data_IF_346578892470
#
_entry.id   IF_346578892470
#
_cell.length_a   1.000
_cell.length_b   1.000
_cell.length_c   1.000
_cell.angle_alpha   90.00
_cell.angle_beta   90.00
_cell.angle_gamma   90.00
#
_symmetry.space_group_name_H-M   'P 1'
#
loop_
_entity.id
_entity.type
_entity.pdbx_description
1 polymer ?
#
# COMPACT_ATOMS: atom_id res chain seq x y z
N UNK A 1 -8.02 9.12 -3.66
CA UNK A 1 -7.29 7.86 -3.61
C UNK A 1 -7.48 6.61 -2.32
N UNK A 2 -7.37 5.63 -2.44
CA UNK A 2 -6.97 4.51 -1.58
C UNK A 2 -5.58 4.93 -0.90
N UNK A 3 -5.98 4.51 0.76
CA UNK A 3 -5.30 4.99 1.62
C UNK A 3 -4.13 3.93 1.88
N UNK A 4 -3.10 4.14 1.28
CA UNK A 4 -1.80 3.38 1.18
C UNK A 4 -0.95 3.01 2.92
N UNK A 5 -1.29 1.79 3.10
CA UNK A 5 -0.82 1.54 4.63
C UNK A 5 0.97 1.53 4.53
N UNK A 6 1.55 1.79 5.51
CA UNK A 6 3.13 2.18 5.56
C UNK A 6 3.13 2.18 7.56
N UNK A 7 4.70 2.38 7.27
CA UNK A 7 5.03 2.78 8.44
C UNK A 7 5.58 4.45 8.96
N UNK A 8 5.44 4.73 9.76
CA UNK A 8 5.80 6.25 10.17
C UNK A 8 7.16 5.71 10.94
N UNK A 9 8.57 6.57 10.53
CA UNK A 9 9.58 6.45 11.36
C UNK A 9 9.44 8.11 11.78
N UNK A 10 9.56 8.27 13.36
CA UNK A 10 9.28 9.30 14.12
C UNK A 10 10.14 9.37 15.11
N UNK A 11 11.23 10.73 15.25
CA UNK A 11 11.90 11.18 16.12
C UNK A 11 11.17 12.20 16.97
N UNK A 12 11.13 11.84 18.54
CA UNK A 12 10.38 13.05 19.41
C UNK A 12 11.53 13.81 20.35
N UNK A 13 11.37 14.73 20.43
CA UNK A 13 12.07 15.82 21.53
C UNK A 13 11.13 16.28 22.10
N UNK A 14 12.00 16.01 23.93
CA UNK A 14 11.37 16.72 25.03
C UNK A 14 11.27 18.12 25.24
N UNK A 15 10.35 18.64 26.45
CA UNK A 15 10.31 19.91 26.73
C UNK A 15 10.16 19.77 28.42
N UNK A 16 10.65 19.97 29.28
CA UNK A 16 12.39 20.43 29.09
C UNK A 16 13.14 19.24 28.53
N UNK A 17 14.18 19.21 27.70
CA UNK A 17 15.24 18.73 27.26
C UNK A 17 15.97 17.71 28.45
N UNK A 18 15.38 16.86 29.35
CA UNK A 18 16.01 16.08 30.54
C UNK A 18 15.66 14.84 29.89
N UNK A 19 14.83 14.50 28.70
CA UNK A 19 14.89 12.85 27.93
C UNK A 19 15.63 13.16 26.95
N UNK A 20 16.59 11.97 26.75
CA UNK A 20 16.94 11.81 25.07
C UNK A 20 16.16 11.43 24.11
N UNK A 21 16.35 12.15 23.18
CA UNK A 21 15.34 12.25 21.66
C UNK A 21 15.23 10.17 21.55
N UNK A 22 13.94 10.34 21.07
CA UNK A 22 13.05 9.08 21.26
C UNK A 22 12.88 8.61 19.65
N UNK A 23 13.28 7.57 19.37
CA UNK A 23 12.47 7.43 17.76
C UNK A 23 12.03 5.69 17.94
N UNK A 24 11.16 5.85 16.77
CA UNK A 24 9.85 4.61 16.97
C UNK A 24 9.06 4.38 15.48
N UNK A 25 8.87 3.46 15.49
CA UNK A 25 8.23 3.34 13.79
C UNK A 25 6.69 3.23 14.55
N UNK A 26 5.92 3.70 13.68
CA UNK A 26 4.05 3.59 13.77
C UNK A 26 3.50 2.94 12.82
N UNK A 27 3.04 2.02 12.81
CA UNK A 27 1.85 2.01 11.40
C UNK A 27 0.64 2.65 11.47
N UNK A 28 0.94 3.17 9.79
CA UNK A 28 -0.52 3.88 9.37
C UNK A 28 -0.62 4.01 8.43
N UNK A 29 -0.89 5.22 7.60
CA UNK A 29 -1.57 5.54 6.30
C UNK A 29 -0.43 6.56 5.85
N UNK A 30 -0.29 6.56 4.74
CA UNK A 30 0.35 7.52 3.72
C UNK A 30 -0.45 9.15 3.71
N UNK A 31 -1.61 9.14 4.01
CA UNK A 31 -2.21 10.47 4.43
C UNK A 31 -2.49 10.98 5.85
N UNK A 32 -1.80 10.06 6.53
CA UNK A 32 -2.10 10.33 8.02
C UNK A 32 -0.85 11.32 8.41
N UNK A 33 -1.57 12.29 9.01
CA UNK A 33 -0.57 13.59 10.23
C UNK A 33 -0.85 13.20 11.75
N UNK A 34 0.77 12.32 12.03
CA UNK A 34 0.51 11.85 13.38
C UNK A 34 0.97 12.73 14.36
N UNK A 35 -0.40 13.04 15.32
CA UNK A 35 0.04 14.34 16.40
C UNK A 35 -0.20 13.69 17.95
N UNK A 36 -0.01 14.55 18.69
CA UNK A 36 0.23 14.50 20.19
C UNK A 36 -1.12 14.60 20.54
N UNK A 37 -1.72 13.51 21.21
CA UNK A 37 -3.22 14.02 22.45
C UNK A 37 -2.86 13.45 24.06
N UNK A 38 -2.81 14.37 25.10
CA UNK A 38 -2.46 13.72 26.40
C UNK A 38 -4.27 13.34 26.80
N UNK A 39 -3.91 12.36 26.89
CA UNK A 39 -5.60 11.56 27.63
C UNK A 39 -4.41 10.65 29.01
N UNK A 40 -5.42 10.76 30.15
CA UNK A 40 -5.32 10.41 31.52
C UNK A 40 -3.55 10.60 31.53
N UNK A 41 -3.42 11.78 31.96
CA UNK A 41 -2.01 12.17 32.07
C UNK A 41 -1.02 11.08 31.12
N UNK A 42 -1.11 11.34 30.08
CA UNK A 42 -0.21 10.22 28.87
C UNK A 42 -0.17 10.74 27.93
N UNK A 43 0.82 11.30 27.22
CA UNK A 43 0.27 11.28 25.79
C UNK A 43 0.62 10.50 25.05
N UNK A 44 -0.44 10.46 23.86
CA UNK A 44 -0.69 9.19 22.82
C UNK A 44 -0.31 9.96 21.61
N UNK A 45 -0.01 9.03 20.44
CA UNK A 45 0.50 9.17 19.14
C UNK A 45 -1.15 8.63 18.47
N UNK A 46 -1.48 9.84 17.56
CA UNK A 46 -3.11 9.82 17.14
C UNK A 46 -3.14 9.71 15.69
N UNK A 47 -3.44 9.28 14.99
CA UNK A 47 -3.61 9.90 13.28
C UNK A 47 -4.69 11.11 13.29
N UNK A 48 -4.10 12.00 12.11
CA UNK A 48 -4.99 13.28 12.06
C UNK A 48 -6.06 12.63 11.25
N UNK A 49 -6.20 11.57 10.30
CA UNK A 49 -7.01 11.28 9.19
C UNK A 49 -8.34 10.39 9.91
N UNK A 50 -7.68 9.73 10.97
CA UNK A 50 -8.99 8.87 11.60
C UNK A 50 -9.12 8.41 12.88
N UNK A 51 -7.84 9.36 13.59
CA UNK A 51 -8.70 9.61 15.37
C UNK A 51 -7.97 8.38 16.25
N UNK A 52 -7.29 7.11 15.22
CA UNK A 52 -7.00 6.15 15.98
C UNK A 52 -5.65 6.20 16.34
N UNK A 53 -5.73 5.74 17.77
CA UNK A 53 -4.28 5.34 18.45
C UNK A 53 -3.25 4.89 17.77
N UNK A 54 -1.90 5.24 17.33
CA UNK A 54 -0.92 5.28 16.74
C UNK A 54 0.00 4.30 17.58
N UNK A 55 0.16 5.39 18.64
CA UNK A 55 0.83 4.86 19.83
C UNK A 55 0.65 4.84 21.18
N UNK A 56 0.03 4.30 21.96
CA UNK A 56 -0.64 4.69 23.35
C UNK A 56 0.42 4.61 24.22
N UNK A 57 0.34 5.81 25.45
CA UNK A 57 0.56 5.64 26.76
C UNK A 57 2.16 6.03 26.66
N UNK A 58 2.71 6.78 26.17
CA UNK A 58 4.06 6.78 25.55
C UNK A 58 5.03 7.08 26.78
N UNK A 59 4.31 8.54 27.27
CA UNK A 59 5.49 9.60 27.94
C UNK A 59 3.80 10.47 28.80
N UNK A 60 4.60 10.77 30.81
CA UNK A 60 3.86 11.24 31.41
C UNK A 60 3.62 13.16 31.00
N UNK A 61 2.20 13.43 31.66
CA UNK A 61 1.97 14.46 31.08
C UNK A 61 2.88 15.95 31.34
N UNK A 62 3.91 15.56 32.28
CA UNK A 62 5.12 16.51 32.79
C UNK A 62 5.79 16.84 31.66
N UNK A 63 5.87 16.03 30.71
CA UNK A 63 6.89 16.22 29.37
C UNK A 63 5.80 17.17 28.42
N UNK A 64 6.38 17.61 27.36
CA UNK A 64 5.70 18.49 25.80
C UNK A 64 6.59 17.41 25.02
N UNK A 65 5.79 16.47 24.48
CA UNK A 65 6.59 16.23 23.00
C UNK A 65 6.49 17.35 21.75
N UNK A 66 7.65 16.96 21.23
CA UNK A 66 7.45 17.47 19.53
C UNK A 66 8.25 16.25 18.37
N UNK A 67 7.54 16.43 17.39
CA UNK A 67 8.10 15.85 16.36
C UNK A 67 9.20 16.65 15.77
N UNK A 68 10.83 16.30 15.62
CA UNK A 68 11.54 16.59 14.69
C UNK A 68 11.63 15.90 13.40
N UNK A 69 11.16 14.45 13.66
CA UNK A 69 11.43 14.14 11.89
C UNK A 69 9.98 13.12 11.98
N UNK A 70 9.53 13.04 10.98
CA UNK A 70 7.83 12.24 10.16
C UNK A 70 8.52 11.91 8.54
N UNK A 71 8.79 10.38 8.71
CA UNK A 71 9.14 10.06 7.53
C UNK A 71 7.82 8.68 7.23
N UNK A 72 7.22 9.03 6.16
CA UNK A 72 6.12 7.35 5.94
C UNK A 72 6.98 6.78 4.90
N UNK A 73 7.66 5.57 5.39
CA UNK A 73 7.42 4.54 4.40
C UNK A 73 6.56 3.45 4.08
N UNK A 74 5.87 3.69 2.24
CA UNK A 74 4.79 2.77 1.98
C UNK A 74 4.96 1.21 2.43
N UNK A 75 4.32 0.51 3.14
CA UNK A 75 4.22 -1.11 2.91
C UNK A 75 4.12 -1.71 1.86
N UNK A 76 4.88 -2.30 0.98
CA UNK A 76 4.68 -2.60 -0.15
C UNK A 76 3.99 -3.32 0.03
N UNK A 77 2.67 -3.48 -0.28
CA UNK A 77 1.35 -4.03 -0.99
C UNK A 77 1.48 -5.37 -1.91
N UNK A 78 1.91 -6.45 -1.53
CA UNK A 78 2.32 -7.47 -2.30
C UNK A 78 0.87 -8.40 -3.14
N UNK A 79 1.18 -8.15 -4.98
CA UNK A 79 0.26 -8.66 -5.68
C UNK A 79 0.25 -10.15 -6.14
N UNK A 80 -0.45 -9.98 -6.82
CA UNK A 80 -1.17 -11.44 -7.83
C UNK A 80 -1.19 -11.00 -9.00
N UNK A 81 -0.97 -12.15 -10.33
CA UNK A 81 -1.97 -11.94 -11.27
C UNK A 81 -2.36 -13.38 -11.53
N UNK A 82 -3.76 -13.17 -11.80
CA UNK A 82 -5.06 -13.84 -11.54
C UNK A 82 -5.54 -13.23 -12.63
N UNK A 83 -5.55 -14.55 -13.59
CA UNK A 83 -6.52 -14.43 -15.32
C UNK A 83 -5.70 -12.95 -15.81
N UNK A 84 -5.02 -12.86 -16.04
CA UNK A 84 -4.31 -11.12 -16.20
C UNK A 84 -4.46 -9.97 -15.71
N UNK A 85 -5.05 -10.29 -14.63
CA UNK A 85 -5.21 -8.85 -13.66
C UNK A 85 -4.29 -9.09 -12.25
N UNK A 86 -4.13 -7.61 -11.87
CA UNK A 86 -3.22 -7.72 -10.91
C UNK A 86 -3.89 -7.23 -9.60
N UNK A 87 -4.39 -8.11 -9.18
CA UNK A 87 -4.73 -8.21 -7.83
C UNK A 87 -3.91 -8.28 -6.59
N UNK A 88 -4.59 -7.33 -5.00
CA UNK A 88 -3.75 -7.22 -4.33
C UNK A 88 -4.14 -8.72 -3.48
N UNK A 89 -3.08 -9.53 -3.22
CA UNK A 89 -2.73 -10.70 -2.56
C UNK A 89 -3.74 -10.98 -1.50
N UNK A 90 -4.36 -9.71 -0.71
CA UNK A 90 -4.80 -9.88 0.49
C UNK A 90 -6.45 -10.54 0.41
N UNK A 91 -6.69 -9.81 -0.69
CA UNK A 91 -8.04 -11.00 -1.84
C UNK A 91 -8.39 -12.01 -1.75
N UNK A 92 -7.18 -13.08 -2.10
CA UNK A 92 -7.42 -14.15 -1.61
C UNK A 92 -6.73 -14.91 -0.72
N UNK A 93 -5.54 -14.01 -0.08
CA UNK A 93 -5.10 -14.76 1.16
C UNK A 93 -3.69 -15.43 0.47
N UNK A 94 -3.20 -15.21 -0.78
CA UNK A 94 -2.27 -15.52 -1.15
C UNK A 94 -0.87 -14.62 -0.88
N UNK A 95 0.30 -15.41 -0.56
CA UNK A 95 2.00 -14.91 -0.59
C UNK A 95 1.95 -13.60 -1.25
N UNK A 96 1.36 -13.49 -2.42
CA UNK A 96 1.86 -12.18 -3.62
C UNK A 96 2.88 -12.41 -4.18
N UNK A 97 3.12 -12.90 -5.37
CA UNK A 97 4.25 -12.82 -6.13
C UNK A 97 5.25 -11.62 -6.33
N UNK A 98 4.42 -10.86 -6.65
CA UNK A 98 4.54 -9.10 -6.70
C UNK A 98 5.32 -8.62 -5.94
N UNK A 99 6.08 -7.60 -5.60
CA UNK A 99 6.19 -6.82 -4.55
C UNK A 99 5.32 -5.55 -4.58
N UNK A 100 5.26 -5.04 -6.06
CA UNK A 100 4.37 -3.63 -6.11
C UNK A 100 3.54 -4.11 -7.51
N UNK A 101 2.43 -3.12 -7.66
CA UNK A 101 1.80 -3.02 -8.58
C UNK A 101 2.19 -3.19 -10.40
N UNK A 102 3.18 -2.12 -10.51
CA UNK A 102 3.97 -2.05 -11.59
C UNK A 102 5.14 -3.26 -11.90
N UNK A 103 5.26 -3.81 -10.74
CA UNK A 103 6.02 -5.12 -11.17
C UNK A 103 5.26 -6.55 -11.78
N UNK A 104 4.09 -6.17 -10.98
CA UNK A 104 3.13 -7.15 -11.31
C UNK A 104 2.14 -7.15 -12.80
N UNK A 105 2.58 -5.72 -13.29
CA UNK A 105 1.50 -5.24 -14.55
C UNK A 105 2.43 -5.45 -15.64
N UNK A 106 3.68 -5.63 -15.32
CA UNK A 106 4.57 -6.01 -16.14
C UNK A 106 4.96 -7.35 -16.68
N UNK A 107 4.66 -8.09 -15.68
CA UNK A 107 5.01 -9.43 -15.80
C UNK A 107 3.33 -10.42 -15.72
N UNK A 108 2.40 -9.82 -15.59
CA UNK A 108 1.45 -10.49 -15.88
C UNK A 108 0.83 -9.94 -16.96
N UNK A 109 1.02 -8.83 -17.77
CA UNK A 109 1.36 -8.31 -18.95
C UNK A 109 0.47 -7.40 -18.51
N UNK A 110 -0.57 -6.22 -19.28
CA UNK A 110 -1.81 -5.28 -19.30
C UNK A 110 -2.51 -6.92 -19.52
N UNK A 111 -2.57 -7.55 -19.10
CA UNK A 111 -4.21 -8.19 -18.97
C UNK A 111 -4.97 -7.28 -19.44
N UNK A 112 -5.74 -8.11 -20.19
CA UNK A 112 -6.93 -7.26 -20.69
C UNK A 112 -8.02 -7.13 -19.74
N UNK A 113 -7.53 -5.78 -19.58
CA UNK A 113 -8.75 -5.13 -18.50
C UNK A 113 -10.29 -4.85 -18.75
N UNK A 114 -10.62 -6.26 -18.73
CA UNK A 114 -12.20 -6.16 -19.68
C UNK A 114 -11.97 -6.07 -20.55
N UNK A 115 -11.43 -5.96 -21.85
CA UNK A 115 -10.83 -6.53 -23.47
C UNK A 115 -10.36 -7.65 -23.60
N UNK A 116 -11.17 -8.76 -22.78
CA UNK A 116 -11.40 -9.91 -23.81
C UNK A 116 -11.42 -10.10 -24.90
N UNK A 117 -11.27 -10.25 -25.83
CA UNK A 117 -11.62 -10.50 -27.37
C UNK A 117 -13.14 -11.04 -27.25
N UNK A 118 -13.87 -10.39 -27.72
CA UNK A 118 -15.05 -10.98 -27.74
C UNK A 118 -15.08 -12.52 -28.33
N UNK A 119 -16.26 -13.21 -28.42
CA UNK A 119 -16.68 -14.22 -28.50
C UNK A 119 -16.83 -14.50 -30.06
N UNK A 120 -17.12 -13.01 -30.57
CA UNK A 120 -17.21 -12.63 -32.18
C UNK A 120 -16.05 -12.72 -32.78
N UNK A 121 -15.17 -11.81 -32.05
CA UNK A 121 -14.17 -11.32 -32.23
C UNK A 121 -12.63 -12.68 -32.35
N UNK A 122 -13.13 -13.36 -31.10
CA UNK A 122 -12.26 -14.69 -31.61
C UNK A 122 -12.69 -15.81 -32.54
N UNK A 123 -14.13 -15.79 -32.82
CA UNK A 123 -14.59 -16.28 -34.20
C UNK A 123 -14.22 -16.20 -35.45
N UNK A 124 -14.14 -14.80 -35.28
CA UNK A 124 -13.56 -14.19 -36.84
C UNK A 124 -11.72 -13.94 -36.36
N UNK A 125 -11.31 -14.15 -35.72
CA UNK A 125 -9.73 -14.51 -35.63
C UNK A 125 -9.90 -16.11 -36.39
N UNK A 126 -10.48 -17.10 -35.63
CA UNK A 126 -10.44 -18.08 -36.43
C UNK A 126 -11.23 -18.52 -37.52
N UNK A 127 -11.77 -17.77 -38.50
CA UNK A 127 -12.40 -17.59 -39.48
C UNK A 127 -11.37 -17.58 -40.12
N UNK A 128 -10.14 -16.50 -40.12
CA UNK A 128 -9.16 -16.00 -40.79
C UNK A 128 -8.08 -16.80 -41.13
N UNK A 129 -7.90 -17.21 -39.70
CA UNK A 129 -6.58 -18.39 -39.48
C UNK A 129 -6.47 -19.38 -40.75
N UNK A 130 -8.09 -19.88 -40.40
CA UNK A 130 -9.04 -20.99 -41.43
C UNK A 130 -8.44 -20.90 -42.99
N UNK A 131 -8.55 -19.46 -43.51
CA UNK A 131 -8.50 -18.97 -44.77
C UNK A 131 -7.07 -18.51 -45.28
N UNK A 132 -6.35 -18.55 -44.04
CA UNK A 132 -4.52 -18.64 -44.27
C UNK A 132 -4.18 -20.09 -44.35
N UNK A 133 -4.82 -20.62 -43.50
CA UNK A 133 -4.03 -22.15 -43.69
C UNK A 133 -4.74 -22.78 -45.11
N UNK A 134 -5.66 -22.32 -45.77
CA UNK A 134 -6.13 -22.82 -46.70
C UNK A 134 -5.33 -22.05 -48.44
N UNK A 135 -4.51 -20.88 -47.77
CA UNK A 135 -3.71 -20.15 -48.85
C UNK A 135 -2.14 -19.88 -48.82
N UNK A 136 -1.97 -20.84 -47.81
CA UNK A 136 -0.27 -21.39 -47.65
C UNK A 136 -0.32 -21.99 -48.27
N UNK A 137 -0.50 -22.21 -50.16
CA UNK A 137 0.57 -23.31 -50.86
C UNK A 137 1.99 -23.64 -50.70
N UNK A 138 2.18 -24.64 -50.50
CA UNK A 138 4.01 -24.72 -51.13
C UNK A 138 4.49 -24.80 -52.04
#
# INVERSE_FOLDING_TARGET
MPRQSGTWAITVVYSPAVFSPDSTNLVGYSDDNPYFALNNNQWSILSAADGRVMYPNWVGANVTPSFSLKNFTPVATPHDCINGACIMASVYSTPGIYTTLEECEVACGIGCSGKCISNSDWAQIQGLSNQLKNRSCN
#
